data_IF_756219084560
#
_entry.id   IF_756219084560
#
_cell.length_a   1.000
_cell.length_b   1.000
_cell.length_c   1.000
_cell.angle_alpha   90.00
_cell.angle_beta   90.00
_cell.angle_gamma   90.00
#
_symmetry.space_group_name_H-M   'P 1'
#
loop_
_entity.id
_entity.type
_entity.pdbx_description
1 polymer ?
#
# COMPACT_ATOMS: atom_id res chain seq x y z
N UNK A 1 14.95 -2.68 -11.01
CA UNK A 1 14.38 -2.03 -10.18
C UNK A 1 12.83 -1.78 -10.10
N UNK A 2 12.01 -2.55 -9.09
CA UNK A 2 10.40 -2.44 -9.84
C UNK A 2 9.50 -1.88 -9.66
N UNK A 3 9.60 -0.30 -9.46
CA UNK A 3 9.23 1.36 -9.14
C UNK A 3 9.79 1.92 -10.08
N UNK A 4 8.71 2.47 -10.68
CA UNK A 4 8.29 3.93 -11.89
C UNK A 4 7.99 5.07 -11.22
N UNK A 5 9.08 5.81 -10.68
CA UNK A 5 8.55 7.37 -9.68
C UNK A 5 8.06 8.52 -11.12
N UNK A 6 8.40 8.31 -11.90
CA UNK A 6 8.05 9.23 -13.22
C UNK A 6 6.07 8.59 -12.95
N UNK A 7 6.30 7.25 -13.33
CA UNK A 7 4.59 6.53 -13.80
C UNK A 7 4.15 7.07 -12.52
N UNK A 8 4.31 6.67 -11.33
CA UNK A 8 4.22 6.33 -9.88
C UNK A 8 3.43 5.16 -9.87
N UNK A 9 4.43 3.92 -10.28
CA UNK A 9 3.66 2.81 -10.25
C UNK A 9 4.91 1.76 -8.97
N UNK A 10 4.73 0.53 -9.09
CA UNK A 10 5.58 -0.34 -8.61
C UNK A 10 4.64 -1.64 -9.10
N UNK A 11 5.81 -2.47 -9.72
CA UNK A 11 5.40 -4.23 -10.34
C UNK A 11 5.87 -4.68 -9.02
N UNK A 12 4.80 -5.38 -8.81
CA UNK A 12 5.17 -6.55 -7.45
C UNK A 12 5.52 -7.96 -8.11
N UNK A 13 6.33 -8.44 -8.50
CA UNK A 13 6.54 -9.96 -9.30
C UNK A 13 6.48 -11.11 -8.15
N UNK A 14 6.94 -10.71 -7.39
CA UNK A 14 6.12 -11.97 -5.81
C UNK A 14 4.97 -11.80 -4.88
N UNK A 15 4.04 -12.20 -5.09
CA UNK A 15 3.03 -12.31 -4.27
C UNK A 15 2.42 -13.78 -4.25
N UNK A 16 1.94 -13.36 -2.78
CA UNK A 16 1.46 -14.58 -1.79
C UNK A 16 0.61 -15.84 -3.03
N UNK A 17 -0.08 -15.74 -4.14
CA UNK A 17 -0.83 -16.06 -4.83
C UNK A 17 -0.08 -16.35 -6.51
N UNK A 18 1.29 -16.09 -6.55
CA UNK A 18 2.17 -16.36 -7.60
C UNK A 18 1.43 -15.13 -8.90
N UNK A 19 0.29 -14.40 -8.56
CA UNK A 19 0.39 -13.60 -9.65
C UNK A 19 1.14 -12.17 -9.68
N UNK A 20 1.99 -11.31 -10.80
CA UNK A 20 2.15 -10.44 -10.44
C UNK A 20 1.65 -9.44 -10.47
N UNK A 21 1.41 -7.95 -10.02
CA UNK A 21 0.49 -6.88 -10.19
C UNK A 21 1.60 -5.68 -10.14
N UNK A 22 0.84 -5.05 -11.53
CA UNK A 22 1.47 -3.38 -10.95
C UNK A 22 0.56 -2.34 -9.88
N UNK A 23 0.86 -1.35 -8.95
CA UNK A 23 0.27 -1.11 -8.27
C UNK A 23 0.30 0.90 -8.07
N UNK A 24 -0.57 1.50 -8.05
CA UNK A 24 -0.10 2.85 -7.93
C UNK A 24 0.07 3.39 -6.58
N UNK A 25 1.17 4.55 -6.69
CA UNK A 25 1.81 5.42 -5.78
C UNK A 25 0.99 6.07 -5.39
N UNK A 26 0.70 6.51 -4.49
CA UNK A 26 0.54 8.24 -4.20
C UNK A 26 1.49 8.70 -4.36
N UNK A 27 1.42 10.22 -4.86
CA UNK A 27 2.35 11.69 -4.56
C UNK A 27 3.05 11.21 -3.48
N UNK A 28 2.62 10.95 -2.16
CA UNK A 28 3.55 11.27 -1.04
C UNK A 28 4.16 9.30 -1.04
N UNK A 29 3.84 8.75 -1.10
CA UNK A 29 4.55 7.29 -1.39
C UNK A 29 5.87 7.29 -2.44
N UNK A 30 5.43 8.13 -3.62
CA UNK A 30 6.59 8.24 -4.76
C UNK A 30 7.69 9.12 -4.21
N UNK A 31 7.36 10.18 -3.36
CA UNK A 31 8.04 10.66 -2.86
C UNK A 31 8.68 10.57 -1.88
N UNK A 32 8.41 9.80 -0.88
CA UNK A 32 9.13 8.78 0.53
C UNK A 32 10.07 7.86 -0.73
N UNK A 33 9.51 7.16 -1.39
CA UNK A 33 10.73 6.04 -1.85
C UNK A 33 11.58 6.70 -2.73
N UNK A 34 11.52 7.98 -3.43
CA UNK A 34 12.83 9.10 -3.83
C UNK A 34 13.57 9.00 -2.95
N UNK A 35 13.31 9.36 -1.98
CA UNK A 35 14.11 9.95 -0.65
C UNK A 35 14.95 8.41 -0.26
N UNK A 36 13.81 7.37 -0.35
CA UNK A 36 14.90 6.30 0.68
C UNK A 36 15.75 5.79 -0.40
N UNK A 37 15.28 5.57 -1.52
CA UNK A 37 16.30 5.31 -2.99
C UNK A 37 17.56 6.16 -3.21
N UNK A 38 17.87 6.71 -3.19
CA UNK A 38 18.97 7.91 -3.32
C UNK A 38 19.92 7.60 -1.42
N UNK A 39 19.15 7.58 -0.53
CA UNK A 39 19.55 7.39 0.75
C UNK A 39 20.37 5.69 1.15
N UNK A 40 19.60 4.90 0.17
CA UNK A 40 19.98 3.43 -0.07
C UNK A 40 21.18 3.77 -0.86
N UNK A 41 21.44 4.36 -2.30
CA UNK A 41 22.88 3.94 -3.59
C UNK A 41 24.30 4.75 -2.34
N UNK A 42 23.57 6.08 -1.71
CA UNK A 42 24.59 6.81 -0.89
C UNK A 42 25.26 5.90 0.00
N UNK A 43 24.72 4.93 0.37
CA UNK A 43 24.93 3.64 1.63
C UNK A 43 25.81 2.94 1.05
N UNK A 44 25.96 2.43 -0.62
CA UNK A 44 26.63 1.53 -1.31
C UNK A 44 25.47 0.47 -1.45
N UNK A 45 24.27 0.74 -1.50
CA UNK A 45 23.00 -0.42 -1.50
C UNK A 45 23.44 -1.20 -2.76
N UNK A 46 23.93 -2.58 -2.89
CA UNK A 46 24.47 -2.98 -3.75
C UNK A 46 23.69 -3.90 -4.62
N UNK A 47 22.33 -4.17 -4.55
CA UNK A 47 21.10 -4.88 -4.99
C UNK A 47 19.87 -4.16 -5.12
N UNK A 48 19.76 -3.08 -5.42
CA UNK A 48 18.63 -1.84 -5.49
C UNK A 48 17.26 -2.05 -4.85
N UNK A 49 17.39 -2.53 -3.93
CA UNK A 49 16.26 -2.79 -2.96
C UNK A 49 16.49 -1.07 -2.22
N UNK A 50 15.12 -0.77 -2.39
CA UNK A 50 14.34 0.22 -1.45
C UNK A 50 14.77 0.11 0.04
N UNK A 51 14.29 -1.21 0.77
CA UNK A 51 14.26 -1.26 1.74
C UNK A 51 15.92 -2.35 1.97
N UNK A 52 17.06 -2.13 2.32
CA UNK A 52 17.86 -2.89 1.77
C UNK A 52 18.43 -3.79 3.76
N UNK A 53 17.23 -4.24 4.19
CA UNK A 53 17.21 -5.08 5.46
C UNK A 53 16.47 -6.45 4.99
N UNK A 54 16.54 -7.05 6.17
CA UNK A 54 15.64 -8.59 5.68
C UNK A 54 14.12 -8.39 6.46
N UNK A 55 13.22 -9.14 5.98
CA UNK A 55 11.65 -9.32 6.54
C UNK A 55 12.01 -9.18 8.19
N UNK A 56 12.75 -9.52 8.75
CA UNK A 56 12.77 -10.02 11.26
C UNK A 56 13.27 -8.25 10.86
N UNK A 57 14.20 -7.45 10.23
CA UNK A 57 14.40 -6.41 10.67
C UNK A 57 13.42 -5.27 10.79
N UNK A 58 12.50 -5.28 9.49
CA UNK A 58 11.40 -4.71 9.04
C UNK A 58 10.50 -5.08 10.44
N UNK A 59 10.02 -6.13 11.03
CA UNK A 59 9.48 -6.35 11.81
C UNK A 59 9.86 -6.16 13.51
N UNK A 60 11.36 -6.39 13.29
CA UNK A 60 11.71 -5.66 14.70
C UNK A 60 11.61 -4.08 14.49
N UNK A 61 11.93 -3.00 13.65
CA UNK A 61 11.49 -1.87 13.25
C UNK A 61 10.09 -1.23 13.48
N UNK A 62 9.71 -2.29 13.24
CA UNK A 62 7.65 -1.82 13.16
C UNK A 62 7.56 -2.40 14.78
N UNK A 63 8.28 -2.94 15.86
CA UNK A 63 7.65 -3.25 16.92
C UNK A 63 7.85 -2.23 17.94
N UNK A 64 9.14 -1.76 17.66
CA UNK A 64 9.87 -0.73 18.58
C UNK A 64 9.18 0.78 17.88
N UNK A 65 8.62 1.35 16.89
CA UNK A 65 8.28 1.87 16.57
C UNK A 65 6.54 1.95 17.15
N UNK A 66 5.99 1.03 17.11
CA UNK A 66 4.52 0.51 17.77
C UNK A 66 4.86 1.47 19.35
N UNK A 67 5.81 0.74 19.96
CA UNK A 67 6.08 0.29 21.69
C UNK A 67 6.62 2.42 21.65
N UNK A 68 7.27 2.84 20.70
CA UNK A 68 7.27 4.47 20.92
C UNK A 68 6.33 5.32 20.94
N UNK A 69 5.48 4.74 20.40
CA UNK A 69 4.27 5.78 20.25
C UNK A 69 2.93 4.93 20.81
N UNK A 70 3.43 4.32 21.90
CA UNK A 70 2.33 3.98 22.75
C UNK A 70 0.99 3.68 22.09
N UNK A 71 1.52 2.85 21.10
CA UNK A 71 -0.06 2.08 20.24
C UNK A 71 0.27 0.60 20.90
N UNK A 72 -0.35 0.24 21.33
CA UNK A 72 -0.79 -1.44 21.61
C UNK A 72 -2.43 -2.47 20.70
N UNK A 73 -1.73 -3.35 20.56
CA UNK A 73 -2.37 -4.13 19.86
C UNK A 73 -2.28 -3.96 18.22
N UNK A 74 -1.80 -3.68 17.45
CA UNK A 74 -1.46 -3.46 16.41
C UNK A 74 -0.60 -3.62 15.19
N UNK A 75 -0.77 -4.25 14.88
CA UNK A 75 -0.33 -5.51 13.88
C UNK A 75 0.07 -4.70 12.28
N UNK A 76 1.38 -5.17 11.77
CA UNK A 76 1.71 -4.79 10.60
C UNK A 76 0.57 -4.91 9.63
N UNK A 77 -0.56 -5.88 9.67
CA UNK A 77 -1.69 -5.99 8.27
C UNK A 77 -2.66 -4.70 8.42
N UNK A 78 -2.44 -4.52 9.69
CA UNK A 78 -3.51 -3.20 9.91
C UNK A 78 -3.38 -2.08 9.21
N UNK A 79 -2.47 -1.95 8.99
CA UNK A 79 -2.04 -0.98 7.99
C UNK A 79 -3.04 -1.25 6.41
N UNK A 80 -2.72 -2.14 5.85
CA UNK A 80 -3.46 -3.02 4.54
C UNK A 80 -5.18 -2.43 5.08
N UNK A 81 -4.98 -2.78 5.64
CA UNK A 81 -7.23 -2.74 6.82
C UNK A 81 -7.46 -1.36 6.57
N UNK A 82 -6.48 -0.27 7.46
CA UNK A 82 -6.42 1.29 7.09
C UNK A 82 -6.62 1.73 6.00
N UNK A 83 -5.34 1.55 5.12
CA UNK A 83 -5.26 1.64 4.02
C UNK A 83 -6.66 1.16 2.87
N UNK A 84 -6.69 0.57 2.99
CA UNK A 84 -8.36 -0.14 2.00
C UNK A 84 -9.44 0.78 2.52
N UNK A 85 -9.44 0.97 3.52
CA UNK A 85 -10.82 1.98 4.59
C UNK A 85 -10.49 3.02 3.99
N UNK A 86 -9.90 4.04 3.86
CA UNK A 86 -9.59 5.26 3.26
C UNK A 86 -9.51 5.60 1.70
N UNK A 87 -9.00 4.38 0.84
CA UNK A 87 -9.08 4.32 -0.02
C UNK A 87 -10.18 4.14 -1.20
N UNK A 88 -11.53 3.32 0.13
CA UNK A 88 -12.96 3.30 -0.33
C UNK A 88 -13.57 4.54 -0.52
N UNK A 89 -13.43 5.22 0.36
CA UNK A 89 -14.17 6.62 0.20
C UNK A 89 -13.79 7.68 -1.18
N UNK A 90 -12.42 7.49 -1.41
CA UNK A 90 -11.69 8.40 -2.83
C UNK A 90 -12.03 7.09 -4.00
N UNK A 91 -12.37 5.83 -3.87
CA UNK A 91 -12.04 5.33 -4.80
C UNK A 91 -13.29 4.23 -4.98
N UNK A 92 -14.38 4.58 -4.99
CA UNK A 92 -15.82 3.86 -4.52
C UNK A 92 -16.03 3.23 -5.86
N UNK A 93 -15.35 2.76 -6.90
CA UNK A 93 -15.50 1.49 -7.76
C UNK A 93 -14.80 0.35 -6.85
N UNK A 94 -15.40 -0.57 -6.49
CA UNK A 94 -14.54 -2.13 -6.33
C UNK A 94 -14.11 -2.70 -7.48
N UNK A 95 -13.59 -2.93 -8.25
CA UNK A 95 -12.88 -3.03 -9.04
C UNK A 95 -11.55 -2.38 -9.10
N UNK A 96 -11.70 -0.71 -9.08
CA UNK A 96 -10.47 0.03 -9.09
C UNK A 96 -9.98 0.03 -7.60
N UNK A 97 -10.56 -0.31 -6.29
CA UNK A 97 -10.18 -0.19 -5.04
C UNK A 97 -9.23 -1.86 -5.20
N UNK A 98 -10.10 -2.70 -5.65
CA UNK A 98 -9.45 -4.08 -5.78
C UNK A 98 -8.05 -4.23 -6.75
N UNK A 99 -7.97 -3.69 -7.86
CA UNK A 99 -6.88 -3.59 -8.81
C UNK A 99 -5.56 -2.34 -7.56
N UNK A 100 -5.91 -1.79 -7.14
CA UNK A 100 -5.21 -0.79 -5.75
C UNK A 100 -4.85 -2.04 -4.96
N UNK A 101 -5.72 -1.97 -3.89
CA UNK A 101 -4.93 -2.72 -2.85
C UNK A 101 -4.44 -4.10 -2.92
N UNK A 102 -5.08 -5.14 -3.83
CA UNK A 102 -5.08 -6.08 -4.91
C UNK A 102 -5.49 -7.31 -3.60
N UNK A 103 -6.59 -7.19 -3.54
CA UNK A 103 -8.00 -8.18 -3.26
C UNK A 103 -8.31 -8.50 -4.62
N UNK A 104 -7.94 -9.52 -4.75
CA UNK A 104 -8.75 -11.15 -5.33
C UNK A 104 -10.09 -11.29 -6.05
N UNK A 105 -11.04 -11.18 -4.40
CA UNK A 105 -12.16 -11.60 -3.88
C UNK A 105 -12.78 -10.04 -3.47
N UNK A 106 -13.89 -9.37 -4.72
CA UNK A 106 -14.53 -8.53 -4.23
C UNK A 106 -15.39 -8.36 -2.73
N UNK A 107 -16.00 -10.01 -2.46
CA UNK A 107 -16.41 -10.33 -1.89
C UNK A 107 -15.73 -9.45 -0.42
N UNK A 108 -13.95 -9.55 -0.57
CA UNK A 108 -13.27 -8.98 0.73
C UNK A 108 -13.40 -7.57 1.06
N UNK A 109 -13.70 -6.58 0.16
CA UNK A 109 -13.98 -5.06 -0.32
C UNK A 109 -15.07 -4.75 0.57
N UNK A 110 -16.40 -5.65 0.37
CA UNK A 110 -17.38 -5.30 0.85
C UNK A 110 -17.61 -4.40 2.16
N UNK A 111 -16.92 -4.58 3.00
CA UNK A 111 -17.00 -4.58 4.48
C UNK A 111 -16.35 -3.02 4.45
N UNK A 112 -15.69 -2.63 3.11
CA UNK A 112 -15.20 -0.96 3.85
C UNK A 112 -16.14 -0.06 2.21
N UNK A 113 -16.85 -1.17 1.61
CA UNK A 113 -17.72 0.04 0.50
C UNK A 113 -19.18 0.34 1.52
N UNK A 114 -19.04 1.60 1.49
CA UNK A 114 -20.21 2.27 2.10
C UNK A 114 -21.28 3.14 1.17
N UNK A 115 -22.20 3.08 0.68
CA UNK A 115 -22.77 3.72 -0.50
C UNK A 115 -23.16 4.05 -0.02
N UNK A 116 -23.72 5.60 0.10
CA UNK A 116 -24.91 6.36 0.37
C UNK A 116 -25.66 6.60 -0.89
N UNK A 117 -27.11 6.19 -0.28
CA UNK A 117 -28.12 6.13 -1.83
C UNK A 117 -28.40 7.64 -2.28
N UNK A 118 -28.38 8.62 -1.01
CA UNK A 118 -27.68 10.24 -1.71
C UNK A 118 -26.89 10.25 -2.75
N UNK A 119 -25.12 9.40 -2.83
CA UNK A 119 -24.57 9.35 -3.10
C UNK A 119 -24.51 8.78 -4.59
N UNK A 120 -25.46 7.75 -5.09
CA UNK A 120 -26.05 6.94 -5.65
C UNK A 120 -26.84 8.00 -6.52
N UNK A 121 -28.73 8.67 -5.76
CA UNK A 121 -28.84 9.59 -6.49
C UNK A 121 -28.47 10.94 -7.64
N UNK A 122 -27.41 11.50 -6.95
CA UNK A 122 -26.49 12.26 -7.67
C UNK A 122 -25.82 12.09 -9.02
N UNK A 123 -25.94 10.09 -9.45
CA UNK A 123 -25.29 9.82 -10.15
C UNK A 123 -26.17 9.03 -11.43
N UNK A 124 -27.88 9.17 -10.84
CA UNK A 124 -28.50 8.66 -11.72
C UNK A 124 -29.18 9.80 -12.46
N UNK A 125 -28.93 10.98 -12.50
CA UNK A 125 -29.58 12.73 -13.09
C UNK A 125 -30.02 13.63 -11.60
#
# INVERSE_FOLDING_TARGET
>A
MNVDLKARTAYLSDTKNGESRTVPLSSRAAALLEVLQRGAESKGGIDGRVFPITAQAVKLAWMRACKRAGLEDLHFHDLRHEATSRLAEKLPNLIELAAVTGHKDLRMLKRYYHLRATDLAKKLG
#
